data_IF_537672567133
#
_entry.id   IF_537672567133
#
_cell.length_a   1.000
_cell.length_b   1.000
_cell.length_c   1.000
_cell.angle_alpha   90.00
_cell.angle_beta   90.00
_cell.angle_gamma   90.00
#
_symmetry.space_group_name_H-M   'P 1'
#
loop_
_entity.id
_entity.type
_entity.pdbx_description
1 polymer ?
#
# COMPACT_ATOMS: atom_id res chain seq x y z
N UNK A 1 5.55 12.93 1.60
CA UNK A 1 6.19 14.09 0.75
C UNK A 1 7.35 13.60 0.94
N UNK A 2 8.58 14.22 -0.19
CA UNK A 2 10.07 14.28 -0.44
C UNK A 2 10.60 15.52 0.29
N UNK A 3 11.85 15.24 1.46
CA UNK A 3 11.75 16.25 2.32
C UNK A 3 13.25 16.78 2.33
N UNK A 4 13.97 16.49 0.96
CA UNK A 4 15.25 16.85 0.79
C UNK A 4 15.54 17.77 -0.47
N UNK A 5 16.42 18.54 -0.19
CA UNK A 5 16.97 19.70 -1.29
C UNK A 5 18.42 19.78 -1.03
N UNK A 6 19.01 20.43 -2.43
CA UNK A 6 20.57 20.73 -2.33
C UNK A 6 21.57 18.80 -2.69
N UNK A 7 22.51 19.60 -1.82
CA UNK A 7 23.48 18.28 -1.54
C UNK A 7 23.14 17.09 -0.65
N UNK A 8 22.69 16.01 -1.14
CA UNK A 8 22.28 15.00 -0.18
C UNK A 8 22.72 13.65 -0.54
N UNK A 9 23.63 13.04 0.94
CA UNK A 9 24.11 11.79 0.80
C UNK A 9 23.29 10.97 1.46
N UNK A 10 22.62 10.32 0.65
CA UNK A 10 21.93 9.18 0.88
C UNK A 10 22.52 7.86 1.47
N UNK A 11 22.36 7.13 2.43
CA UNK A 11 23.12 6.15 2.63
C UNK A 11 21.77 4.57 3.50
N UNK A 12 22.35 3.64 2.42
CA UNK A 12 21.59 2.40 2.47
C UNK A 12 21.73 1.83 4.15
N UNK A 13 20.37 1.53 4.83
CA UNK A 13 20.35 1.16 6.33
C UNK A 13 21.08 -0.79 6.08
N UNK A 14 20.88 -1.13 4.89
CA UNK A 14 21.03 -2.95 4.90
C UNK A 14 22.41 -2.98 4.71
N UNK A 15 22.93 -2.35 3.24
CA UNK A 15 24.27 -2.41 2.91
C UNK A 15 25.37 -1.59 3.01
N UNK A 16 24.94 -0.36 3.57
CA UNK A 16 26.07 0.65 3.65
C UNK A 16 26.07 1.47 2.52
N UNK A 17 25.59 1.33 1.29
CA UNK A 17 25.52 1.99 0.10
C UNK A 17 25.56 3.20 0.20
N UNK A 18 26.39 4.18 -0.81
CA UNK A 18 26.16 5.59 -0.43
C UNK A 18 25.69 6.11 -1.94
N UNK A 19 24.81 6.79 -1.68
CA UNK A 19 24.29 7.48 -3.31
C UNK A 19 24.72 8.86 -2.71
N UNK A 20 25.38 10.05 -3.36
CA UNK A 20 25.02 11.67 -3.18
C UNK A 20 24.40 12.10 -4.63
N UNK A 21 23.34 12.75 -4.11
CA UNK A 21 22.82 13.66 -4.81
C UNK A 21 22.95 15.08 -4.85
N UNK A 22 23.45 15.53 -5.62
CA UNK A 22 23.77 17.09 -6.18
C UNK A 22 22.70 17.94 -5.62
N UNK A 23 21.47 17.83 -6.40
CA UNK A 23 20.16 18.63 -5.91
C UNK A 23 19.23 17.39 -5.80
N UNK A 24 19.20 16.83 -4.81
CA UNK A 24 18.04 15.98 -4.27
C UNK A 24 16.84 16.03 -4.71
N UNK A 25 16.50 17.31 -4.33
CA UNK A 25 15.01 17.48 -4.99
C UNK A 25 14.66 17.36 -6.51
N UNK A 26 15.55 16.93 -7.48
CA UNK A 26 15.17 16.53 -8.55
C UNK A 26 14.93 14.62 -8.43
N UNK A 27 14.98 14.11 -7.91
CA UNK A 27 14.83 13.02 -7.71
C UNK A 27 13.66 12.44 -6.79
N UNK A 28 12.42 13.86 -6.33
CA UNK A 28 11.48 13.64 -5.69
C UNK A 28 10.13 13.03 -6.76
N UNK A 29 10.55 13.37 -8.14
CA UNK A 29 9.16 13.03 -8.77
C UNK A 29 9.04 11.43 -9.07
N UNK A 30 10.38 10.94 -9.34
CA UNK A 30 10.75 9.58 -9.68
C UNK A 30 11.00 8.89 -8.54
N UNK A 31 10.83 9.46 -7.42
CA UNK A 31 10.56 8.50 -6.26
C UNK A 31 9.37 8.68 -5.42
N UNK A 32 8.22 9.47 -6.07
CA UNK A 32 6.95 8.99 -5.75
C UNK A 32 6.70 8.35 -6.69
N UNK A 33 6.96 8.26 -7.87
CA UNK A 33 6.24 7.42 -9.03
C UNK A 33 6.70 6.32 -8.44
N UNK A 34 7.66 5.44 -8.28
CA UNK A 34 8.50 4.37 -7.83
C UNK A 34 7.52 4.36 -6.73
N UNK A 35 7.73 5.05 -5.64
CA UNK A 35 6.98 4.68 -4.18
C UNK A 35 5.70 4.16 -4.37
N UNK A 36 4.92 5.01 -5.03
CA UNK A 36 3.59 4.87 -6.11
C UNK A 36 3.04 3.46 -6.19
N UNK A 37 4.03 3.20 -7.64
CA UNK A 37 3.55 2.04 -8.40
C UNK A 37 3.97 0.91 -7.53
N UNK A 38 4.77 0.75 -6.53
CA UNK A 38 5.20 -0.54 -5.41
C UNK A 38 3.86 -1.38 -4.44
N UNK A 39 3.33 0.36 -4.05
CA UNK A 39 2.14 -0.09 -3.37
C UNK A 39 1.21 -0.21 -4.05
N UNK A 40 0.99 -0.14 -5.08
CA UNK A 40 -0.32 -0.11 -6.21
C UNK A 40 -0.24 -1.87 -6.47
N UNK A 41 1.06 -2.27 -6.79
CA UNK A 41 1.32 -3.48 -7.03
C UNK A 41 0.83 -4.28 -5.87
N UNK A 42 1.58 -4.16 -4.60
CA UNK A 42 1.19 -5.17 -3.34
C UNK A 42 -0.41 -5.35 -3.32
N UNK A 43 -0.97 -3.53 -3.10
CA UNK A 43 -2.51 -3.61 -3.04
C UNK A 43 -3.38 -4.85 -3.90
N UNK A 44 -2.21 -4.74 -5.18
CA UNK A 44 -3.70 -5.65 -6.52
C UNK A 44 -3.17 -7.34 -6.21
N UNK A 45 -2.13 -7.44 -5.40
CA UNK A 45 -1.44 -9.12 -4.91
C UNK A 45 -2.39 -9.10 -3.72
N UNK A 46 -2.32 -8.94 -2.79
CA UNK A 46 -3.73 -8.41 -1.84
C UNK A 46 -5.14 -8.91 -2.47
N UNK A 47 -5.66 -7.71 -2.91
CA UNK A 47 -6.71 -7.91 -3.82
C UNK A 47 -7.00 -9.20 -4.64
N UNK A 48 -6.29 -9.59 -5.56
CA UNK A 48 -6.27 -11.02 -6.23
C UNK A 48 -6.44 -12.12 -5.33
N UNK A 49 -5.74 -12.01 -3.88
CA UNK A 49 -6.04 -13.10 -2.97
C UNK A 49 -6.93 -13.32 -2.02
N UNK A 50 -7.61 -12.13 -2.08
CA UNK A 50 -8.53 -11.66 -0.94
C UNK A 50 -8.61 -11.24 0.33
N UNK A 51 -7.34 -10.73 0.60
CA UNK A 51 -6.45 -10.08 1.39
C UNK A 51 -6.89 -8.36 1.17
N UNK A 52 -6.87 -8.02 2.46
CA UNK A 52 -7.01 -6.69 2.76
C UNK A 52 -5.76 -6.01 2.59
N UNK A 53 -5.14 -4.92 2.41
CA UNK A 53 -3.79 -4.44 2.47
C UNK A 53 -4.16 -2.71 3.31
N UNK A 54 -3.06 -2.27 4.12
CA UNK A 54 -3.30 -1.37 5.28
C UNK A 54 -1.73 -1.30 5.28
N UNK A 55 -1.57 0.33 5.11
CA UNK A 55 -0.53 0.76 5.42
C UNK A 55 -0.26 1.58 6.92
N UNK A 56 0.49 1.54 7.50
CA UNK A 56 1.44 2.25 8.74
C UNK A 56 2.68 2.94 8.50
N UNK A 57 2.67 4.15 9.44
CA UNK A 57 3.30 5.30 9.33
C UNK A 57 4.45 4.76 10.32
N UNK A 58 5.70 4.32 10.44
CA UNK A 58 7.04 4.02 11.34
C UNK A 58 7.10 5.45 11.90
N UNK A 59 6.41 6.40 11.62
CA UNK A 59 6.96 8.06 12.64
C UNK A 59 5.55 8.35 13.54
N UNK A 60 4.69 7.33 13.79
CA UNK A 60 3.33 6.98 14.60
C UNK A 60 3.66 6.05 15.34
N UNK A 61 2.59 5.76 16.83
CA UNK A 61 2.59 5.01 17.48
C UNK A 61 2.21 3.67 16.92
N UNK A 62 2.90 2.36 17.16
CA UNK A 62 2.25 1.10 16.50
C UNK A 62 0.91 1.02 17.67
N UNK A 63 0.32 1.43 18.49
CA UNK A 63 -0.68 1.22 19.23
C UNK A 63 -1.94 2.39 17.94
N UNK A 64 -1.55 2.75 17.61
CA UNK A 64 -2.26 3.48 16.90
C UNK A 64 -3.18 2.58 15.23
N UNK A 65 -1.72 1.94 14.73
CA UNK A 65 -2.25 0.95 13.70
C UNK A 65 -3.17 -0.33 14.60
N UNK A 66 -2.48 -1.06 15.51
CA UNK A 66 -3.45 -1.96 16.43
C UNK A 66 -5.05 -1.73 16.50
N UNK A 67 -4.79 -0.74 16.86
CA UNK A 67 -6.71 0.02 17.49
C UNK A 67 -7.35 -0.36 15.70
N UNK A 68 -6.84 0.43 14.59
CA UNK A 68 -7.39 0.52 13.66
C UNK A 68 -7.98 -1.06 12.74
N UNK A 69 -6.46 -1.59 13.49
CA UNK A 69 -6.96 -2.98 12.73
C UNK A 69 -7.76 -3.81 13.18
N UNK A 70 -7.90 -3.53 14.54
CA UNK A 70 -8.68 -4.46 15.57
C UNK A 70 -10.29 -4.30 14.95
N UNK A 71 -10.78 -2.75 14.93
CA UNK A 71 -11.64 -2.02 14.64
C UNK A 71 -11.79 -2.48 12.77
N UNK A 72 -10.85 -2.43 11.76
CA UNK A 72 -11.05 -3.19 11.07
C UNK A 72 -11.58 -4.69 10.91
N UNK A 73 -10.53 -5.57 11.88
CA UNK A 73 -11.33 -6.79 11.47
C UNK A 73 -12.64 -6.89 12.48
N UNK A 74 -13.18 -5.79 13.22
CA UNK A 74 -14.60 -6.12 13.89
C UNK A 74 -15.63 -5.92 13.46
N UNK A 75 -15.59 -4.73 12.58
CA UNK A 75 -16.23 -4.13 11.21
C UNK A 75 -16.62 -5.02 10.42
N UNK A 76 -15.38 -6.15 9.68
CA UNK A 76 -15.76 -7.19 8.54
C UNK A 76 -16.71 -8.57 9.70
N UNK A 77 -16.68 -8.46 10.87
CA UNK A 77 -17.56 -9.59 11.36
C UNK A 77 -18.76 -9.66 11.13
N UNK A 78 -20.04 -8.72 10.47
CA UNK A 78 -21.23 -8.18 10.64
C UNK A 78 -21.73 -8.66 8.92
N UNK A 79 -20.72 -9.04 8.24
CA UNK A 79 -21.13 -9.22 6.76
C UNK A 79 -20.94 -10.79 6.48
N UNK A 80 -21.96 -12.03 6.06
CA UNK A 80 -21.18 -12.85 5.50
C UNK A 80 -21.05 -12.88 4.42
N UNK A 81 -19.88 -12.96 3.58
CA UNK A 81 -19.40 -12.41 2.60
C UNK A 81 -18.46 -13.71 1.65
N UNK A 82 -19.05 -14.95 1.25
CA UNK A 82 -18.94 -15.67 0.49
C UNK A 82 -20.12 -16.53 0.12
N UNK A 83 -21.18 -16.38 -0.33
CA UNK A 83 -22.01 -17.30 -1.01
C UNK A 83 -21.91 -17.62 -2.44
N UNK A 84 -20.64 -17.74 -2.93
CA UNK A 84 -20.67 -18.14 -4.40
C UNK A 84 -22.33 -19.56 -4.54
N UNK A 85 -23.20 -19.24 -5.26
CA UNK A 85 -23.74 -19.96 -6.08
C UNK A 85 -24.98 -19.46 -7.29
N UNK A 86 -25.72 -19.96 -8.57
CA UNK A 86 -26.47 -18.89 -9.02
C UNK A 86 -26.22 -18.82 -10.32
N UNK A 87 -25.16 -20.03 -11.21
CA UNK A 87 -25.92 -19.87 -12.55
C UNK A 87 -27.59 -19.87 -13.16
N UNK A 88 -28.37 -19.37 -13.12
CA UNK A 88 -29.35 -19.48 -14.10
C UNK A 88 -29.29 -19.36 -15.61
N UNK A 89 -29.45 -20.16 -16.95
CA UNK A 89 -29.41 -19.73 -17.90
C UNK A 89 -31.37 -18.98 -18.72
N UNK A 90 -30.82 -17.91 -19.21
CA UNK A 90 -32.28 -17.53 -20.17
C UNK A 90 -33.68 -17.08 -19.85
N UNK A 91 -33.41 -16.19 -20.64
CA UNK A 91 -34.80 -15.91 -21.38
C UNK A 91 -34.56 -14.53 -22.43
N UNK A 92 -34.38 -15.07 -23.41
CA UNK A 92 -34.61 -14.56 -24.39
C UNK A 92 -36.17 -13.93 -25.01
N UNK A 93 -36.62 -12.92 -25.46
CA UNK A 93 -38.05 -12.49 -25.46
C UNK A 93 -37.80 -11.16 -26.50
N UNK A 94 -38.46 -11.61 -27.93
CA UNK A 94 -38.69 -10.87 -29.20
C UNK A 94 -38.33 -9.17 -29.10
#
# INVERSE_FOLDING_TARGET
TFPYAGRTEFTDPETGDKLTAGRAEMLADEYRLLYTARRQELASWCKRLGWSFTVNHTDRLASDALVRLHMAMTADGGKPGISADGDKPGKAVA
#
